data_IF_034627905050
#
_entry.id   IF_034627905050
#
_cell.length_a   1.000
_cell.length_b   1.000
_cell.length_c   1.000
_cell.angle_alpha   90.00
_cell.angle_beta   90.00
_cell.angle_gamma   90.00
#
_symmetry.space_group_name_H-M   'P 1'
#
loop_
_entity.id
_entity.type
_entity.pdbx_description
1 polymer ?
#
# COMPACT_ATOMS: atom_id res chain seq x y z
N UNK A 1 20.19 -2.31 2.71
CA UNK A 1 19.74 -2.63 1.58
C UNK A 1 18.01 -3.39 1.79
N UNK A 2 17.15 -2.47 1.64
CA UNK A 2 15.66 -2.61 1.61
C UNK A 2 15.35 -3.94 1.58
N UNK A 3 15.30 -4.87 1.96
CA UNK A 3 14.94 -6.74 1.43
C UNK A 3 13.43 -6.77 0.95
N UNK A 4 12.73 -5.31 -0.11
CA UNK A 4 11.70 -5.48 -0.75
C UNK A 4 12.02 -6.50 -2.15
N UNK A 5 13.11 -6.88 -2.50
CA UNK A 5 13.38 -8.03 -3.36
C UNK A 5 13.42 -8.66 -3.34
N UNK A 6 14.17 -9.46 -2.02
CA UNK A 6 13.46 -10.60 -1.26
C UNK A 6 12.24 -11.04 -0.86
N UNK A 7 10.83 -10.13 -1.15
CA UNK A 7 9.67 -10.65 -0.34
C UNK A 7 8.86 -11.42 -1.38
N UNK A 8 8.23 -12.26 -0.22
CA UNK A 8 8.01 -13.70 -0.85
C UNK A 8 5.94 -12.98 -1.84
N UNK A 9 5.72 -11.64 -1.69
CA UNK A 9 5.29 -10.98 -1.92
C UNK A 9 5.51 -10.17 -3.65
N UNK A 10 6.67 -9.91 -3.31
CA UNK A 10 7.33 -9.82 -4.85
C UNK A 10 7.61 -10.71 -6.04
N UNK A 11 7.86 -11.63 -5.50
CA UNK A 11 7.81 -12.95 -6.29
C UNK A 11 6.76 -13.80 -6.57
N UNK A 12 5.23 -13.99 -5.66
CA UNK A 12 4.34 -13.69 -6.11
C UNK A 12 3.60 -12.69 -6.78
N UNK A 13 3.89 -11.55 -7.20
CA UNK A 13 3.25 -10.64 -7.60
C UNK A 13 3.53 -10.67 -9.36
N UNK A 14 4.88 -11.52 -9.50
CA UNK A 14 5.48 -12.09 -11.15
C UNK A 14 6.19 -10.71 -11.16
N UNK A 15 6.95 -10.23 -10.41
CA UNK A 15 7.76 -9.06 -10.94
C UNK A 15 8.63 -8.30 -10.09
N UNK A 16 9.91 -8.03 -9.80
CA UNK A 16 10.65 -7.19 -9.52
C UNK A 16 10.22 -5.51 -9.20
N UNK A 17 9.21 -5.37 -9.44
CA UNK A 17 8.67 -4.38 -9.65
C UNK A 17 8.30 -3.53 -8.03
N UNK A 18 9.16 -2.35 -7.23
CA UNK A 18 8.77 -1.97 -6.12
C UNK A 18 8.71 -0.01 -6.68
N UNK A 19 7.56 0.30 -6.45
CA UNK A 19 7.03 1.40 -6.64
C UNK A 19 6.44 2.19 -5.63
N UNK A 20 6.37 3.71 -6.02
CA UNK A 20 5.90 4.82 -5.08
C UNK A 20 5.67 4.54 -3.54
N UNK A 21 6.74 4.82 -2.85
CA UNK A 21 7.18 4.42 -1.66
C UNK A 21 6.61 5.28 -0.73
N UNK A 22 6.02 5.44 -0.08
CA UNK A 22 5.18 6.42 0.92
C UNK A 22 5.90 5.49 2.87
N UNK A 23 5.92 6.58 3.29
CA UNK A 23 6.94 6.44 4.51
C UNK A 23 5.91 6.84 5.71
N UNK A 24 5.20 5.97 6.41
CA UNK A 24 4.04 6.53 7.74
C UNK A 24 4.54 6.01 8.86
N UNK A 25 3.58 6.38 9.87
CA UNK A 25 3.88 5.70 11.60
C UNK A 25 2.12 5.72 11.93
N UNK A 26 2.48 4.34 12.69
CA UNK A 26 1.12 3.97 12.86
C UNK A 26 1.25 4.55 14.41
N UNK A 27 -0.02 4.69 15.05
CA UNK A 27 -0.92 5.67 16.51
C UNK A 27 0.62 5.34 17.53
N UNK A 28 0.99 3.90 17.66
CA UNK A 28 1.97 3.34 18.20
C UNK A 28 3.02 3.14 17.79
N UNK A 29 3.78 3.79 17.13
CA UNK A 29 4.99 4.35 16.68
C UNK A 29 5.74 3.96 15.82
N UNK A 30 5.44 2.23 15.09
CA UNK A 30 5.77 1.88 14.18
C UNK A 30 6.18 2.54 12.96
N UNK A 31 7.17 1.87 12.98
CA UNK A 31 7.49 2.81 11.32
C UNK A 31 7.55 1.77 10.07
N UNK A 32 6.18 2.21 9.17
CA UNK A 32 5.99 1.78 7.90
C UNK A 32 6.03 1.94 6.45
N UNK A 33 5.76 1.26 5.52
CA UNK A 33 6.24 1.59 4.02
C UNK A 33 5.04 1.34 3.53
N UNK A 34 4.56 1.94 2.30
CA UNK A 34 3.59 1.86 1.31
C UNK A 34 4.29 1.26 0.24
N UNK A 35 4.45 0.86 -0.60
CA UNK A 35 4.78 0.55 -2.24
C UNK A 35 3.95 -0.44 -2.56
N UNK A 36 4.06 -0.62 -4.52
CA UNK A 36 3.68 -0.56 -5.18
C UNK A 36 3.86 -2.09 -5.87
N UNK A 37 3.39 -2.65 -6.48
CA UNK A 37 4.36 -3.60 -7.31
C UNK A 37 2.84 -4.33 -8.15
N UNK A 38 3.44 -5.50 -8.80
CA UNK A 38 2.33 -6.28 -9.85
C UNK A 38 1.94 -7.57 -9.01
N UNK A 39 0.96 -7.89 -9.20
CA UNK A 39 -0.20 -9.37 -9.01
C UNK A 39 -0.60 -9.65 -10.03
N UNK A 40 -0.21 -10.88 -10.77
CA UNK A 40 -1.30 -11.60 -12.10
C UNK A 40 -1.27 -10.37 -12.80
N UNK A 41 -0.11 -9.73 -13.15
CA UNK A 41 -0.56 -8.25 -14.33
C UNK A 41 -1.38 -7.00 -13.85
N UNK A 42 -1.50 -7.22 -12.48
CA UNK A 42 -2.57 -6.03 -11.90
C UNK A 42 -1.82 -5.38 -10.90
N UNK A 43 -1.67 -4.08 -10.81
CA UNK A 43 -1.63 -3.17 -9.76
C UNK A 43 -1.84 -3.74 -8.49
N UNK A 44 -1.14 -3.61 -7.52
CA UNK A 44 -0.97 -4.24 -5.58
C UNK A 44 -0.24 -3.07 -4.71
N UNK A 45 -0.92 -2.84 -3.52
CA UNK A 45 -0.24 -2.09 -2.78
C UNK A 45 -0.13 -2.67 -1.82
N UNK A 46 1.78 -2.91 -1.31
CA UNK A 46 2.08 -3.67 -0.65
C UNK A 46 2.49 -2.84 0.76
N UNK A 47 2.80 -3.32 2.05
CA UNK A 47 3.38 -2.49 3.12
C UNK A 47 4.19 -3.99 3.94
N UNK A 48 5.41 -3.00 4.42
CA UNK A 48 6.38 -3.51 5.38
C UNK A 48 6.42 -2.81 6.40
N UNK A 49 6.78 -3.32 7.42
CA UNK A 49 7.45 -2.34 8.88
C UNK A 49 8.46 -2.81 9.05
N UNK A 50 9.08 -1.76 9.57
CA UNK A 50 10.34 -1.55 9.98
C UNK A 50 10.90 -2.05 11.33
N UNK A 51 11.38 -3.31 12.23
CA UNK A 51 11.87 -3.94 13.16
C UNK A 51 12.58 -2.81 14.70
N UNK A 52 13.10 -2.03 13.79
CA UNK A 52 14.01 -1.36 14.84
C UNK A 52 13.16 0.06 14.74
N UNK A 53 12.47 0.29 13.87
CA UNK A 53 11.70 2.08 13.90
C UNK A 53 12.72 2.97 13.05
N UNK A 54 13.48 2.72 12.19
CA UNK A 54 14.10 3.30 11.86
C UNK A 54 14.69 2.89 10.22
N UNK A 55 14.99 3.40 9.44
CA UNK A 55 14.57 3.90 8.01
C UNK A 55 15.72 2.68 7.57
N UNK A 56 16.96 2.66 8.43
CA UNK A 56 17.76 1.58 7.77
C UNK A 56 17.63 0.01 7.85
N UNK A 57 16.15 -0.50 8.74
CA UNK A 57 15.02 -0.93 8.63
C UNK A 57 16.17 -2.16 10.34
N UNK A 58 16.14 -3.29 10.01
CA UNK A 58 15.53 -4.42 9.04
C UNK A 58 14.43 -4.03 8.83
N UNK A 59 13.71 -4.74 7.40
CA UNK A 59 12.50 -4.57 6.91
C UNK A 59 11.97 -5.63 6.68
N UNK A 60 10.33 -5.50 7.21
CA UNK A 60 9.60 -7.25 7.31
C UNK A 60 8.47 -6.84 6.49
N UNK A 61 8.30 -7.61 5.36
CA UNK A 61 7.07 -7.54 4.14
C UNK A 61 6.02 -8.69 5.12
N UNK A 62 4.95 -7.61 5.53
CA UNK A 62 3.64 -8.22 4.85
C UNK A 62 3.48 -9.48 3.73
N UNK A 63 2.96 -10.24 4.29
CA UNK A 63 2.93 -11.92 3.34
C UNK A 63 1.72 -11.45 2.06
N UNK A 64 0.55 -10.67 2.52
CA UNK A 64 -0.57 -10.12 1.88
C UNK A 64 -0.28 -8.87 1.25
N UNK A 65 -0.73 -8.60 0.02
CA UNK A 65 -0.82 -7.38 -0.59
C UNK A 65 -2.47 -6.57 0.60
N UNK A 66 -1.90 -5.22 1.05
CA UNK A 66 -3.20 -4.63 1.63
C UNK A 66 -4.62 -4.22 0.74
N UNK A 67 -4.19 -4.30 -0.97
CA UNK A 67 -5.20 -3.77 -1.90
C UNK A 67 -4.29 -4.59 -3.01
N UNK A 68 -5.66 -5.41 -3.82
CA UNK A 68 -4.60 -6.29 -5.06
C UNK A 68 -5.94 -6.10 -5.82
N UNK A 69 -6.88 -5.08 -6.38
CA UNK A 69 -7.59 -4.53 -7.19
C UNK A 69 -7.21 -3.64 -8.27
N UNK A 70 -6.02 -3.73 -8.92
CA UNK A 70 -5.70 -3.32 -9.69
C UNK A 70 -5.15 -1.93 -9.33
N UNK A 71 -4.84 -1.44 -8.17
CA UNK A 71 -4.68 0.29 -7.92
C UNK A 71 -3.36 -0.24 -7.16
N UNK A 72 -2.98 1.31 -6.47
CA UNK A 72 -1.16 1.19 -6.14
C UNK A 72 -1.09 2.84 -6.00
N UNK A 73 0.15 2.72 -5.98
CA UNK A 73 0.73 3.94 -5.76
C UNK A 73 0.35 5.03 -4.86
N UNK A 74 0.08 4.52 -3.24
CA UNK A 74 -0.93 4.89 -2.18
C UNK A 74 -0.21 5.61 -1.47
N UNK A 75 -0.74 6.85 -1.40
CA UNK A 75 -0.43 7.95 0.01
C UNK A 75 -1.24 8.05 1.30
N UNK A 76 -0.94 8.67 2.08
CA UNK A 76 -1.89 8.46 3.31
C UNK A 76 -2.11 9.90 3.35
N UNK A 77 -2.96 10.58 3.89
CA UNK A 77 -3.11 12.29 4.43
C UNK A 77 -4.40 11.92 5.24
N UNK A 78 -4.65 13.40 6.06
CA UNK A 78 -5.86 14.14 6.83
C UNK A 78 -6.55 14.51 5.99
N UNK A 79 -7.97 14.46 6.32
CA UNK A 79 -8.98 15.71 5.63
C UNK A 79 -9.43 16.67 6.88
N UNK A 80 -9.74 17.86 6.09
CA UNK A 80 -9.89 19.04 7.28
C UNK A 80 -10.59 18.35 8.96
N UNK A 81 -11.66 17.54 8.75
CA UNK A 81 -12.55 16.79 9.83
C UNK A 81 -11.36 15.61 10.23
N UNK A 82 -10.10 15.76 10.07
CA UNK A 82 -9.55 14.47 11.09
C UNK A 82 -9.41 13.20 10.68
N UNK A 83 -10.19 12.88 9.26
CA UNK A 83 -9.84 10.93 8.86
C UNK A 83 -8.84 11.16 8.33
N UNK A 84 -8.33 9.91 8.85
CA UNK A 84 -7.35 9.28 7.60
C UNK A 84 -7.62 8.72 6.40
N UNK A 85 -7.21 8.95 5.06
CA UNK A 85 -7.62 8.80 3.83
C UNK A 85 -6.20 8.04 3.72
N UNK A 86 -6.66 6.79 2.62
CA UNK A 86 -5.15 6.61 1.70
C UNK A 86 -5.49 6.68 0.26
N UNK A 87 -5.38 7.48 -0.43
CA UNK A 87 -5.31 7.88 -2.15
C UNK A 87 -4.54 6.65 -3.16
N UNK A 88 -5.16 5.92 -3.81
CA UNK A 88 -4.71 5.52 -4.83
C UNK A 88 -4.83 5.62 -5.96
N UNK A 89 -4.26 5.35 -7.08
CA UNK A 89 -4.56 5.13 -8.44
C UNK A 89 -5.70 4.21 -8.65
N UNK A 90 -6.49 3.45 -9.24
CA UNK A 90 -7.58 2.72 -9.80
C UNK A 90 -7.69 2.69 -11.13
N UNK A 91 -7.61 1.35 -11.82
CA UNK A 91 -7.41 1.26 -13.30
C UNK A 91 -8.82 0.10 -13.11
N UNK A 92 -10.26 0.26 -13.26
CA UNK A 92 -11.38 -0.66 -13.63
C UNK A 92 -10.75 -1.68 -14.54
N UNK A 93 -10.69 -3.22 -14.71
CA UNK A 93 -10.76 -3.91 -15.58
C UNK A 93 -11.70 -4.41 -16.30
N UNK A 94 -12.24 -3.65 -17.63
CA UNK A 94 -13.83 -4.31 -17.83
C UNK A 94 -13.16 -5.14 -19.29
N UNK A 95 -13.62 -5.99 -19.39
CA UNK A 95 -12.95 -7.59 -19.85
C UNK A 95 -12.47 -7.03 -21.57
N UNK A 96 -12.35 -5.72 -22.24
CA UNK A 96 -11.98 -5.78 -23.55
C UNK A 96 -11.19 -4.48 -23.53
N UNK A 97 -11.08 -3.53 -22.80
CA UNK A 97 -10.40 -2.40 -22.16
C UNK A 97 -10.28 -1.68 -20.84
N UNK A 98 -9.21 -1.58 -21.01
CA UNK A 98 -8.30 -1.05 -19.67
C UNK A 98 -8.75 0.68 -19.52
N UNK A 99 -9.81 1.30 -18.98
CA UNK A 99 -9.97 2.07 -18.13
C UNK A 99 -9.62 2.96 -18.04
N UNK A 100 -9.57 4.60 -18.07
CA UNK A 100 -8.75 5.45 -17.69
C UNK A 100 -8.10 5.45 -15.98
N UNK A 101 -6.83 5.74 -15.77
CA UNK A 101 -6.87 5.64 -14.02
C UNK A 101 -7.35 6.34 -13.76
N UNK A 102 -8.00 6.24 -12.25
CA UNK A 102 -8.56 7.65 -11.36
C UNK A 102 -8.04 6.98 -10.25
N UNK A 103 -8.82 8.65 -9.35
CA UNK A 103 -8.29 8.45 -8.13
C UNK A 103 -9.18 7.32 -6.96
N UNK A 104 -8.92 6.64 -6.28
CA UNK A 104 -9.77 5.93 -5.18
C UNK A 104 -9.89 6.41 -3.87
N UNK A 105 -10.11 6.49 -2.81
CA UNK A 105 -10.10 6.76 -1.60
C UNK A 105 -10.54 5.65 -0.74
N UNK A 106 -9.80 5.33 0.36
CA UNK A 106 -10.49 4.57 1.33
C UNK A 106 -10.07 4.80 2.81
N UNK A 107 -10.68 4.90 3.82
CA UNK A 107 -10.80 5.64 4.97
C UNK A 107 -9.58 4.36 5.58
N UNK A 108 -8.88 4.73 6.37
CA UNK A 108 -7.97 3.47 7.00
C UNK A 108 -7.86 3.84 8.72
N UNK A 109 -7.54 2.82 9.16
CA UNK A 109 -7.09 2.99 10.39
C UNK A 109 -5.67 2.75 10.83
N UNK A 110 -4.84 3.23 11.51
CA UNK A 110 -3.19 3.15 11.92
C UNK A 110 -3.48 2.95 13.38
N UNK A 111 -4.32 3.22 14.30
CA UNK A 111 -4.83 3.10 15.81
C UNK A 111 -3.74 1.86 16.10
N UNK A 112 -3.79 0.81 15.71
CA UNK A 112 -2.86 -0.29 16.28
C UNK A 112 -1.42 -0.51 15.93
N UNK A 113 -0.84 -1.78 15.82
CA UNK A 113 0.26 -1.56 14.51
C UNK A 113 0.52 -1.93 13.63
N UNK A 114 -0.63 -1.73 13.13
CA UNK A 114 -0.98 -2.49 11.36
C UNK A 114 -1.39 -1.16 10.96
N UNK A 115 -1.48 -0.95 9.48
CA UNK A 115 -2.78 -0.12 8.85
C UNK A 115 -3.95 -1.24 8.31
N UNK A 116 -5.23 -0.74 8.53
CA UNK A 116 -5.90 -1.47 7.89
C UNK A 116 -6.98 -0.55 7.07
N UNK A 117 -7.79 -1.30 6.12
CA UNK A 117 -8.64 -0.44 5.35
C UNK A 117 -9.88 -0.96 5.76
N UNK A 118 -10.82 0.64 6.19
CA UNK A 118 -11.91 0.55 7.06
C UNK A 118 -12.94 0.11 5.75
N UNK A 119 -12.84 1.03 4.27
CA UNK A 119 -13.31 1.13 3.89
C UNK A 119 -13.43 2.11 2.60
N UNK A 120 -14.34 2.20 1.30
CA UNK A 120 -14.11 3.26 0.40
C UNK A 120 -14.88 4.16 1.21
N UNK A 121 -14.14 5.15 0.73
CA UNK A 121 -14.61 6.79 1.37
C UNK A 121 -15.22 7.34 0.27
N UNK A 122 -16.55 7.78 0.62
CA UNK A 122 -17.66 8.65 -0.35
C UNK A 122 -17.68 9.99 0.46
N UNK A 123 -17.60 10.74 -0.09
CA UNK A 123 -17.47 12.34 0.34
C UNK A 123 -19.15 12.74 0.45
#
# INVERSE_FOLDING_TARGET
QMCIRDSTIGMALGGYVADGPFLFRTDTGRLGILWSSWSNSRCAQGVAFSESGKLAGPWVQCNTPLISNNSGHGMLFRTFDGKLLMCLHHQSLDSENLGPRRPILFEVDISGDEIRILGKYHP
#
